data_IF_631275866056
#
_entry.id   IF_631275866056
#
_cell.length_a   1.000
_cell.length_b   1.000
_cell.length_c   1.000
_cell.angle_alpha   90.00
_cell.angle_beta   90.00
_cell.angle_gamma   90.00
#
_symmetry.space_group_name_H-M   'P 1'
#
loop_
_entity.id
_entity.type
_entity.pdbx_description
1 polymer ?
#
# COMPACT_ATOMS: atom_id res chain seq x y z
N UNK A 1 9.43 31.80 -39.55
CA UNK A 1 9.51 29.84 -38.96
C UNK A 1 8.41 29.76 -39.14
N UNK A 2 7.89 27.96 -39.43
CA UNK A 2 6.79 27.73 -39.34
C UNK A 2 6.58 27.30 -37.71
N UNK A 3 5.56 27.82 -36.81
CA UNK A 3 5.70 27.10 -35.75
C UNK A 3 4.75 25.67 -35.60
N UNK A 4 6.02 24.76 -35.15
CA UNK A 4 5.58 23.17 -35.38
C UNK A 4 4.40 22.82 -34.87
N UNK A 5 3.47 23.02 -34.87
CA UNK A 5 2.12 22.43 -34.01
C UNK A 5 2.40 21.19 -33.36
N UNK A 6 2.44 21.96 -31.29
CA UNK A 6 2.68 21.21 -30.24
C UNK A 6 2.13 20.03 -30.78
N UNK A 7 2.69 18.85 -30.28
CA UNK A 7 2.02 17.46 -30.47
C UNK A 7 1.41 17.36 -28.96
N UNK A 8 0.37 16.59 -29.18
CA UNK A 8 -0.52 16.68 -27.69
C UNK A 8 -1.39 15.25 -27.63
N UNK A 9 -0.54 14.59 -26.68
CA UNK A 9 -1.26 13.56 -26.28
C UNK A 9 -2.90 13.72 -26.07
N UNK A 10 -3.79 12.92 -26.69
CA UNK A 10 -5.21 12.79 -26.63
C UNK A 10 -5.76 12.11 -25.69
N UNK A 11 -6.90 12.71 -24.88
CA UNK A 11 -7.54 11.62 -24.16
C UNK A 11 -7.79 9.85 -24.18
N UNK A 12 -7.91 9.90 -25.81
CA UNK A 12 -7.68 8.38 -26.38
C UNK A 12 -6.23 7.94 -26.08
N UNK A 13 -5.62 8.67 -26.32
CA UNK A 13 -4.14 7.47 -26.29
C UNK A 13 -3.50 7.47 -25.03
N UNK A 14 -3.67 8.59 -23.86
CA UNK A 14 -3.69 8.04 -22.52
C UNK A 14 -4.85 7.27 -21.91
N UNK A 15 -5.85 7.11 -22.38
CA UNK A 15 -6.41 5.80 -22.04
C UNK A 15 -6.33 4.77 -22.65
N UNK A 16 -5.47 4.68 -24.21
CA UNK A 16 -5.12 3.22 -24.42
C UNK A 16 -3.53 2.88 -23.64
N UNK A 17 -2.85 4.13 -23.08
CA UNK A 17 -1.59 3.93 -22.09
C UNK A 17 -2.47 3.37 -20.90
N UNK A 18 -3.29 3.60 -19.77
CA UNK A 18 -3.79 3.25 -18.86
C UNK A 18 -4.62 1.60 -18.94
N UNK A 19 -5.25 1.63 -20.08
CA UNK A 19 -5.79 0.11 -20.65
C UNK A 19 -4.56 -0.82 -20.56
N UNK A 20 -3.03 -0.53 -21.19
CA UNK A 20 -2.55 -1.37 -21.27
C UNK A 20 -1.74 -1.24 -20.32
N UNK A 21 -1.35 -0.34 -19.07
CA UNK A 21 -0.97 -0.84 -17.81
C UNK A 21 -1.62 -1.19 -16.61
N UNK A 22 -2.77 -2.20 -17.41
CA UNK A 22 -3.51 -3.22 -16.66
C UNK A 22 -2.56 -4.66 -16.51
N UNK A 23 -1.71 -4.86 -17.25
CA UNK A 23 -0.90 -5.91 -18.18
C UNK A 23 0.89 -5.71 -17.36
N UNK A 24 0.75 -4.58 -16.85
CA UNK A 24 2.22 -4.10 -16.12
C UNK A 24 3.24 -5.41 -16.05
N UNK A 25 2.28 -6.32 -15.46
CA UNK A 25 3.10 -7.38 -14.79
C UNK A 25 3.50 -8.47 -15.68
N UNK A 26 2.67 -8.31 -17.04
CA UNK A 26 2.37 -9.50 -17.88
C UNK A 26 3.89 -10.14 -18.21
N UNK A 27 4.53 -9.17 -18.53
CA UNK A 27 6.10 -10.14 -18.91
C UNK A 27 7.34 -9.53 -17.37
N UNK A 28 6.87 -10.11 -15.96
CA UNK A 28 7.50 -9.33 -14.88
C UNK A 28 8.57 -10.29 -15.11
N UNK A 29 10.05 -10.24 -14.86
CA UNK A 29 11.05 -11.04 -14.46
C UNK A 29 12.19 -10.33 -13.43
N UNK A 30 13.04 -11.22 -12.44
CA UNK A 30 14.05 -10.60 -11.69
C UNK A 30 14.70 -9.56 -11.67
N UNK A 31 15.42 -9.60 -13.00
CA UNK A 31 16.30 -8.30 -13.45
C UNK A 31 15.97 -7.12 -13.70
N UNK A 32 15.01 -7.10 -14.10
CA UNK A 32 14.39 -5.32 -14.27
C UNK A 32 12.70 -5.49 -13.85
N UNK A 33 12.00 -6.30 -12.96
CA UNK A 33 10.78 -6.31 -12.47
C UNK A 33 9.53 -6.26 -13.68
N UNK A 34 9.11 -4.64 -13.87
CA UNK A 34 7.77 -5.03 -14.56
C UNK A 34 8.53 -4.10 -15.85
N UNK A 35 9.14 -3.52 -16.06
CA UNK A 35 10.04 -2.91 -16.96
C UNK A 35 9.23 -3.28 -18.50
N UNK A 36 9.06 -4.75 -18.84
CA UNK A 36 8.35 -4.73 -20.25
C UNK A 36 6.82 -4.37 -19.87
N UNK A 37 6.57 -4.29 -19.29
CA UNK A 37 4.87 -4.28 -19.10
C UNK A 37 4.56 -2.64 -18.93
N UNK A 38 5.45 -1.91 -18.34
CA UNK A 38 5.92 -0.54 -18.52
C UNK A 38 6.20 -0.19 -19.73
N UNK A 39 6.97 -0.51 -20.76
CA UNK A 39 7.29 -0.19 -22.29
C UNK A 39 6.28 -0.69 -22.79
N UNK A 40 4.92 -1.58 -22.85
CA UNK A 40 4.52 -1.73 -23.63
C UNK A 40 3.03 -1.54 -23.04
N UNK A 41 3.01 -0.32 -21.85
CA UNK A 41 2.12 0.29 -21.76
C UNK A 41 2.07 2.15 -22.57
N UNK A 42 3.69 2.57 -22.46
CA UNK A 42 4.45 3.42 -23.43
C UNK A 42 3.72 3.52 -24.55
N UNK A 43 3.54 2.42 -25.29
CA UNK A 43 3.91 2.45 -27.13
C UNK A 43 2.45 3.37 -27.81
N UNK A 44 1.68 3.43 -27.06
CA UNK A 44 0.75 4.00 -27.81
C UNK A 44 1.09 6.09 -27.60
N UNK A 45 1.53 6.03 -26.61
CA UNK A 45 2.20 7.07 -26.83
C UNK A 45 3.16 7.76 -27.39
N UNK A 46 4.54 6.84 -27.35
CA UNK A 46 5.61 6.54 -28.28
C UNK A 46 4.97 6.80 -29.76
N UNK A 47 4.47 5.76 -29.84
CA UNK A 47 4.21 6.34 -30.99
C UNK A 47 3.45 7.24 -32.03
N UNK A 48 2.72 7.79 -30.96
CA UNK A 48 2.12 9.51 -31.74
C UNK A 48 2.91 10.47 -31.25
N UNK A 49 4.42 10.59 -30.39
CA UNK A 49 5.39 11.70 -30.26
C UNK A 49 6.11 11.29 -31.04
N UNK A 50 6.68 10.40 -31.82
CA UNK A 50 7.81 10.39 -32.31
C UNK A 50 7.19 9.96 -33.59
N UNK A 51 7.80 10.32 -34.68
CA UNK A 51 7.87 10.17 -35.79
C UNK A 51 8.72 9.01 -36.84
N UNK A 52 10.54 9.09 -36.39
CA UNK A 52 10.93 8.39 -36.64
C UNK A 52 11.14 7.09 -36.06
N UNK A 53 11.58 6.37 -36.64
CA UNK A 53 11.97 5.05 -35.82
C UNK A 53 13.24 5.00 -35.24
N UNK A 54 14.10 5.94 -35.21
CA UNK A 54 15.20 5.90 -34.04
C UNK A 54 14.96 6.27 -32.95
N UNK A 55 13.96 7.62 -33.28
CA UNK A 55 13.44 7.66 -31.75
C UNK A 55 12.72 7.43 -31.11
N UNK A 56 11.60 6.40 -31.26
CA UNK A 56 11.16 5.26 -30.92
C UNK A 56 11.64 4.69 -30.69
N UNK A 57 12.80 3.97 -30.80
CA UNK A 57 13.90 2.86 -30.39
C UNK A 57 14.56 3.37 -28.98
N UNK A 58 14.83 4.89 -29.14
CA UNK A 58 15.65 5.13 -28.34
C UNK A 58 14.54 5.24 -26.67
N UNK A 59 13.20 5.90 -27.20
CA UNK A 59 12.43 6.03 -26.57
C UNK A 59 12.00 4.21 -25.61
N UNK A 60 11.73 3.82 -26.44
CA UNK A 60 11.48 2.93 -25.78
C UNK A 60 12.91 1.67 -24.93
N UNK A 61 14.11 2.01 -25.44
CA UNK A 61 15.44 1.69 -24.52
C UNK A 61 15.35 2.25 -22.86
N UNK A 62 14.74 3.58 -23.06
CA UNK A 62 14.73 4.17 -21.59
C UNK A 62 13.28 3.66 -20.69
N UNK A 63 12.72 3.58 -21.52
CA UNK A 63 11.36 2.83 -20.81
C UNK A 63 11.44 1.25 -20.33
N UNK A 64 12.79 0.69 -21.08
CA UNK A 64 13.14 -0.14 -20.86
C UNK A 64 13.70 -0.86 -19.76
N UNK A 65 14.34 0.22 -19.01
CA UNK A 65 15.19 0.24 -17.63
C UNK A 65 14.30 -0.59 -16.64
N UNK A 66 15.17 -0.80 -15.70
CA UNK A 66 14.26 -1.45 -14.32
C UNK A 66 13.44 -0.50 -13.63
N UNK A 67 11.74 -0.84 -13.44
CA UNK A 67 10.79 -0.46 -12.38
C UNK A 67 10.58 -1.56 -12.10
N UNK A 68 9.69 -1.36 -10.98
CA UNK A 68 8.85 -1.71 -9.77
C UNK A 68 7.94 -1.52 -8.98
N UNK A 69 6.52 -1.32 -8.72
CA UNK A 69 5.75 -0.74 -7.61
C UNK A 69 4.91 -1.34 -7.51
N UNK A 70 3.50 -0.76 -6.38
CA UNK A 70 2.13 -1.41 -6.98
C UNK A 70 1.79 -1.58 -8.33
N UNK A 71 1.33 -2.06 -9.19
CA UNK A 71 0.80 -2.23 -10.19
C UNK A 71 -0.35 -1.26 -10.38
N UNK A 72 -1.00 -0.60 -9.23
CA UNK A 72 -2.13 0.20 -9.75
C UNK A 72 -1.50 1.56 -9.98
N UNK A 73 -0.87 1.76 -8.66
CA UNK A 73 -0.60 2.76 -8.26
C UNK A 73 1.41 3.27 -8.67
N UNK A 74 1.66 2.51 -10.38
CA UNK A 74 2.03 3.04 -11.63
C UNK A 74 1.98 4.14 -12.15
N UNK A 75 0.20 4.22 -12.40
CA UNK A 75 -0.79 5.20 -12.93
C UNK A 75 -0.10 6.06 -12.52
N UNK A 76 0.05 6.80 -11.49
CA UNK A 76 0.45 8.31 -11.55
C UNK A 76 2.14 8.53 -12.02
N UNK A 77 2.88 7.69 -11.85
CA UNK A 77 4.21 7.65 -12.56
C UNK A 77 4.12 7.84 -13.86
N UNK A 78 2.95 6.80 -14.73
CA UNK A 78 2.94 6.66 -16.13
C UNK A 78 2.35 8.52 -16.11
N UNK A 79 1.50 8.71 -16.05
CA UNK A 79 0.93 10.05 -16.09
C UNK A 79 2.06 11.17 -16.08
N UNK A 80 2.76 11.28 -15.33
CA UNK A 80 4.15 12.33 -15.07
C UNK A 80 5.04 12.17 -16.66
N UNK A 81 5.41 10.72 -16.39
CA UNK A 81 6.37 10.31 -17.73
C UNK A 81 5.51 10.69 -18.66
N UNK A 82 4.28 10.54 -19.26
CA UNK A 82 3.75 10.51 -20.64
C UNK A 82 3.59 12.20 -20.54
N UNK A 83 3.56 12.99 -19.55
CA UNK A 83 3.66 14.51 -19.55
C UNK A 83 4.96 14.98 -19.97
N UNK A 84 6.19 14.33 -19.47
CA UNK A 84 7.47 14.64 -19.59
C UNK A 84 8.25 13.87 -21.36
N UNK A 85 7.33 12.98 -21.47
CA UNK A 85 7.54 12.48 -22.83
C UNK A 85 6.93 13.62 -23.95
N UNK A 86 6.17 13.92 -23.81
CA UNK A 86 5.17 15.28 -24.61
C UNK A 86 6.06 16.34 -24.66
N UNK A 87 6.85 16.72 -23.55
CA UNK A 87 7.31 18.42 -23.75
C UNK A 87 8.46 17.64 -24.31
N UNK A 88 9.30 16.86 -23.82
CA UNK A 88 10.54 16.06 -24.68
C UNK A 88 10.37 16.24 -26.21
N UNK A 89 9.23 15.42 -27.55
CA UNK A 89 8.68 15.54 -28.70
C UNK A 89 8.43 16.92 -28.84
N UNK A 90 8.22 17.91 -28.14
CA UNK A 90 8.10 19.20 -28.67
C UNK A 90 9.26 20.27 -28.33
N UNK A 91 10.67 19.86 -28.05
CA UNK A 91 11.74 20.16 -27.86
C UNK A 91 11.98 21.13 -26.75
N UNK A 92 11.33 20.63 -25.69
CA UNK A 92 11.86 20.95 -23.85
C UNK A 92 13.15 20.27 -23.81
N UNK A 93 14.18 21.11 -22.55
CA UNK A 93 15.28 20.13 -22.76
C UNK A 93 14.97 19.38 -21.21
N UNK A 94 14.21 18.57 -21.91
CA UNK A 94 13.91 17.28 -21.00
C UNK A 94 14.75 16.00 -21.23
N UNK A 95 16.01 15.67 -20.28
CA UNK A 95 16.78 15.03 -20.98
C UNK A 95 15.86 12.83 -20.03
N UNK A 96 16.79 12.00 -20.47
CA UNK A 96 16.47 10.79 -19.95
C UNK A 96 16.67 10.88 -18.50
N UNK A 97 17.57 10.88 -18.36
CA UNK A 97 18.23 11.17 -16.25
C UNK A 97 16.63 11.57 -15.73
N UNK A 98 15.88 12.97 -16.14
CA UNK A 98 15.16 13.62 -15.82
C UNK A 98 13.87 13.00 -15.23
N UNK A 99 13.86 12.07 -17.07
CA UNK A 99 12.71 11.21 -16.99
C UNK A 99 12.75 9.92 -15.78
N UNK A 100 13.89 8.98 -16.16
CA UNK A 100 14.16 8.28 -15.00
C UNK A 100 14.10 8.84 -13.78
N UNK A 101 14.73 9.97 -13.56
CA UNK A 101 14.46 10.16 -12.13
C UNK A 101 13.05 10.13 -11.50
N UNK A 102 12.52 10.45 -12.41
CA UNK A 102 10.34 10.57 -11.82
C UNK A 102 10.64 8.97 -11.62
N UNK A 103 10.59 8.33 -12.47
CA UNK A 103 9.85 6.85 -12.52
C UNK A 103 11.15 6.13 -11.03
N UNK A 104 12.11 6.44 -11.02
CA UNK A 104 13.07 5.99 -9.43
C UNK A 104 12.61 6.32 -8.52
N UNK A 105 12.19 7.67 -8.68
CA UNK A 105 11.74 8.36 -7.26
C UNK A 105 10.48 8.47 -6.62
N UNK A 106 9.53 7.99 -7.12
CA UNK A 106 8.21 7.13 -7.34
C UNK A 106 7.84 5.99 -7.27
N UNK A 107 8.83 4.71 -7.50
CA UNK A 107 8.52 3.74 -7.24
C UNK A 107 8.31 3.39 -5.51
N UNK A 108 9.36 3.87 -4.60
CA UNK A 108 9.05 2.87 -3.43
C UNK A 108 8.20 3.17 -2.93
N UNK A 109 7.95 5.53 -2.70
CA UNK A 109 7.25 5.41 -1.81
C UNK A 109 5.55 5.32 -2.35
N UNK A 110 5.27 5.04 -3.27
CA UNK A 110 4.32 4.64 -4.07
C UNK A 110 4.10 3.56 -4.02
N UNK A 111 4.92 2.26 -3.91
CA UNK A 111 4.77 1.20 -3.37
C UNK A 111 4.12 0.73 -1.99
N UNK A 112 5.28 1.85 -1.22
CA UNK A 112 4.76 1.88 0.34
C UNK A 112 3.39 2.35 0.50
N UNK A 113 2.80 2.49 -0.27
CA UNK A 113 1.21 3.49 -0.82
C UNK A 113 0.59 2.27 -1.02
N UNK A 114 0.84 1.66 -1.98
CA UNK A 114 -0.12 0.79 -2.90
C UNK A 114 -0.48 -0.76 -2.12
N UNK A 115 0.74 -1.02 -1.84
CA UNK A 115 0.74 -2.79 -1.15
C UNK A 115 -0.61 -2.63 0.03
N UNK A 116 -0.33 -1.77 0.95
CA UNK A 116 -1.23 -1.57 2.15
C UNK A 116 -2.80 -1.34 1.35
N UNK A 117 -2.64 -0.64 0.51
CA UNK A 117 -4.20 -0.30 0.16
C UNK A 117 -5.16 -1.23 -0.63
N UNK A 118 -4.29 -2.10 -1.23
CA UNK A 118 -4.81 -2.45 -2.28
C UNK A 118 -4.73 -3.93 -1.76
N UNK A 119 -3.25 -4.52 -1.62
CA UNK A 119 -3.48 -5.71 -1.62
C UNK A 119 -3.67 -6.71 -0.12
N UNK A 120 -3.11 -5.30 1.12
CA UNK A 120 -4.01 -5.74 2.88
C UNK A 120 -5.14 -5.14 3.47
N UNK A 121 -6.06 -4.12 2.17
CA UNK A 121 -7.19 -3.60 3.05
C UNK A 121 -8.03 -3.86 1.60
N UNK A 122 -8.41 -3.19 0.51
CA UNK A 122 -9.21 -3.26 -0.44
C UNK A 122 -9.68 -4.44 -0.77
N UNK A 123 -8.93 -5.13 -1.11
CA UNK A 123 -8.72 -6.46 -1.62
C UNK A 123 -9.33 -7.71 -0.86
N UNK A 124 -8.85 -7.80 0.20
CA UNK A 124 -9.40 -8.77 1.43
C UNK A 124 -10.82 -8.37 1.83
N UNK A 125 -11.30 -6.86 2.39
CA UNK A 125 -12.23 -6.47 2.54
C UNK A 125 -13.65 -7.10 1.14
N UNK A 126 -13.02 -6.91 0.01
CA UNK A 126 -14.02 -7.19 -0.92
C UNK A 126 -13.98 -8.83 -1.00
N UNK A 127 -12.75 -9.26 -0.95
CA UNK A 127 -12.96 -11.09 -0.88
C UNK A 127 -13.51 -11.55 0.41
N UNK A 128 -13.51 -11.34 1.58
CA UNK A 128 -14.34 -11.59 2.91
C UNK A 128 -15.39 -11.20 2.20
N UNK A 129 -16.35 -10.09 2.15
CA UNK A 129 -17.34 -9.35 0.98
C UNK A 129 -18.18 -10.78 0.56
N UNK A 130 -17.46 -11.19 -0.60
CA UNK A 130 -18.10 -12.07 -1.94
C UNK A 130 -17.72 -13.45 -1.32
N UNK A 131 -16.60 -13.73 -0.27
CA UNK A 131 -16.93 -15.76 0.85
C UNK A 131 -18.12 -15.54 1.09
N UNK A 132 -18.36 -14.58 1.95
CA UNK A 132 -19.83 -14.59 2.80
C UNK A 132 -20.84 -14.95 2.34
N UNK A 133 -20.96 -13.92 1.03
CA UNK A 133 -21.90 -14.52 0.10
C UNK A 133 -21.71 -15.83 -0.35
N UNK A 134 -21.07 -16.21 -1.08
CA UNK A 134 -20.64 -17.45 -1.40
C UNK A 134 -20.81 -18.86 -0.80
N UNK A 135 -20.39 -18.70 0.45
CA UNK A 135 -20.99 -19.89 1.80
C UNK A 135 -22.51 -19.84 1.87
N UNK A 136 -23.22 -18.77 1.88
CA UNK A 136 -24.49 -18.80 1.73
C UNK A 136 -25.34 -19.76 0.72
N UNK A 137 -24.23 -20.21 -0.74
CA UNK A 137 -24.80 -20.51 -2.16
C UNK A 137 -25.46 -19.53 -3.10
N UNK A 138 -24.75 -17.95 -2.64
CA UNK A 138 -25.36 -17.05 -3.50
C UNK A 138 -24.48 -17.05 -4.19
N UNK A 139 -24.44 -16.77 -5.68
CA UNK A 139 -23.52 -16.36 -6.83
C UNK A 139 -23.58 -15.12 -7.17
N UNK A 140 -23.69 -14.04 -6.05
CA UNK A 140 -23.64 -12.87 -6.07
C UNK A 140 -22.28 -12.61 -5.73
N UNK A 141 -21.91 -13.57 -4.85
CA UNK A 141 -20.38 -12.76 -4.12
C UNK A 141 -19.27 -13.28 -4.89
N UNK A 142 -19.08 -13.72 -5.75
CA UNK A 142 -18.16 -13.88 -6.85
C UNK A 142 -18.49 -12.69 -7.93
N UNK A 143 -19.70 -12.06 -7.99
CA UNK A 143 -19.70 -11.48 -9.20
C UNK A 143 -19.80 -9.93 -8.44
N UNK A 144 -20.00 -9.78 -7.11
CA UNK A 144 -19.84 -8.59 -6.37
C UNK A 144 -18.42 -8.33 -6.33
N UNK A 145 -17.22 -9.36 -6.14
CA UNK A 145 -15.91 -9.12 -5.86
C UNK A 145 -15.45 -9.16 -6.83
N UNK A 146 -15.50 -9.59 -8.51
CA UNK A 146 -14.75 -8.99 -9.37
C UNK A 146 -15.30 -8.30 -9.81
N UNK A 147 -16.82 -7.43 -9.94
CA UNK A 147 -17.41 -6.17 -10.54
C UNK A 147 -16.42 -4.87 -9.44
N UNK A 148 -16.71 -4.71 -8.65
CA UNK A 148 -16.36 -4.05 -7.18
C UNK A 148 -14.90 -3.86 -7.17
N UNK A 149 -14.09 -4.61 -7.20
CA UNK A 149 -12.85 -5.27 -7.37
C UNK A 149 -12.53 -4.06 -8.97
N UNK A 150 -12.95 -4.26 -9.94
CA UNK A 150 -12.89 -4.23 -11.14
C UNK A 150 -12.95 -2.56 -11.69
N UNK A 151 -13.58 -2.50 -11.05
CA UNK A 151 -14.55 -0.52 -11.12
C UNK A 151 -13.05 0.36 -10.19
N UNK A 152 -13.25 0.03 -8.55
CA UNK A 152 -11.99 0.15 -7.86
C UNK A 152 -10.73 0.65 -8.35
N UNK A 153 -10.61 -0.81 -8.92
CA UNK A 153 -8.95 -0.36 -9.96
C UNK A 153 -8.95 0.40 -10.76
N UNK A 154 -9.42 0.11 -11.98
CA UNK A 154 -9.91 0.73 -12.93
C UNK A 154 -9.77 2.51 -13.21
N UNK A 155 -11.45 3.15 -11.79
CA UNK A 155 -11.02 4.39 -11.69
C UNK A 155 -10.04 4.77 -10.51
N UNK A 156 -9.90 4.11 -10.11
CA UNK A 156 -8.19 4.97 -9.24
C UNK A 156 -6.70 4.89 -10.39
N UNK A 157 -6.82 3.57 -11.43
CA UNK A 157 -5.36 4.00 -12.11
C UNK A 157 -5.99 5.07 -13.00
N UNK A 158 -6.92 5.12 -13.41
CA UNK A 158 -7.30 6.00 -14.79
C UNK A 158 -7.05 7.60 -13.99
N UNK A 159 -7.85 8.11 -12.74
CA UNK A 159 -8.32 9.26 -12.29
C UNK A 159 -6.39 9.26 -11.89
N UNK A 160 -5.49 8.49 -11.29
CA UNK A 160 -4.50 8.82 -10.45
C UNK A 160 -3.51 8.99 -11.89
N UNK A 161 -3.47 8.51 -12.83
CA UNK A 161 -2.51 8.52 -14.53
C UNK A 161 -3.08 10.11 -15.04
N UNK A 162 -4.53 10.42 -14.93
CA UNK A 162 -4.70 11.96 -15.67
C UNK A 162 -4.31 12.83 -14.66
N UNK A 163 -4.39 12.52 -13.00
CA UNK A 163 -3.69 13.49 -12.59
C UNK A 163 -2.27 13.65 -12.42
N UNK A 164 -1.87 12.69 -12.30
CA UNK A 164 -0.03 12.81 -12.62
C UNK A 164 0.11 13.37 -14.06
N UNK A 165 -0.42 12.94 -15.17
CA UNK A 165 -0.53 13.77 -16.60
C UNK A 165 -0.22 14.96 -16.15
N UNK A 166 -1.80 15.58 -15.50
CA UNK A 166 -1.27 17.43 -15.50
C UNK A 166 -0.63 17.14 -14.45
N UNK A 167 -0.05 17.17 -13.53
CA UNK A 167 1.27 17.89 -12.71
C UNK A 167 2.17 17.01 -13.11
N UNK A 168 2.86 16.61 -14.12
CA UNK A 168 3.92 16.56 -14.78
C UNK A 168 4.01 17.58 -15.75
N UNK A 169 2.91 18.16 -16.74
CA UNK A 169 3.10 19.51 -17.57
C UNK A 169 3.25 20.43 -16.84
N UNK A 170 3.45 20.95 -15.34
CA UNK A 170 3.54 21.66 -14.74
C UNK A 170 4.91 21.82 -14.10
N UNK A 171 5.22 20.38 -14.06
CA UNK A 171 6.75 20.02 -13.86
C UNK A 171 7.34 20.36 -14.58
N UNK A 172 7.08 20.76 -16.20
CA UNK A 172 8.12 20.82 -16.74
C UNK A 172 7.90 22.39 -17.21
N UNK A 173 7.22 23.23 -16.83
CA UNK A 173 6.93 24.41 -16.93
C UNK A 173 8.05 25.31 -16.04
N UNK A 174 8.52 24.29 -14.54
CA UNK A 174 9.39 24.78 -13.70
C UNK A 174 10.25 23.88 -13.23
N UNK A 175 11.19 23.29 -14.60
CA UNK A 175 12.25 22.52 -14.36
C UNK A 175 13.12 22.65 -13.45
N UNK A 176 13.29 23.78 -13.24
CA UNK A 176 14.15 24.92 -12.06
C UNK A 176 13.90 24.46 -10.83
N UNK A 177 12.33 24.81 -10.60
CA UNK A 177 11.81 25.46 -9.56
C UNK A 177 11.78 24.04 -8.04
N UNK A 178 11.96 22.54 -8.50
CA UNK A 178 12.70 21.87 -7.60
C UNK A 178 11.13 21.07 -7.22
N UNK A 179 9.77 21.35 -8.13
CA UNK A 179 8.72 20.77 -7.34
C UNK A 179 8.83 19.15 -7.50
N UNK A 180 9.42 18.73 -8.86
CA UNK A 180 9.53 17.63 -8.89
C UNK A 180 10.35 16.69 -7.78
N UNK A 181 10.96 17.56 -6.77
CA UNK A 181 11.69 16.68 -5.79
C UNK A 181 10.59 16.80 -4.44
N UNK A 182 9.91 18.06 -4.50
CA UNK A 182 8.78 17.98 -3.87
C UNK A 182 8.19 17.49 -3.73
N UNK A 183 8.01 16.59 -4.90
CA UNK A 183 5.97 15.89 -4.91
C UNK A 183 6.68 14.49 -4.42
N UNK A 184 8.00 14.19 -4.71
CA UNK A 184 8.51 13.03 -4.48
C UNK A 184 8.97 13.10 -2.98
N UNK A 185 9.34 13.91 -2.46
CA UNK A 185 9.48 13.78 -0.88
C UNK A 185 7.90 14.08 0.32
N UNK A 186 7.33 14.48 -0.56
CA UNK A 186 5.54 14.52 -0.23
C UNK A 186 5.53 13.05 -0.10
N UNK A 187 4.94 12.40 -1.72
CA UNK A 187 5.25 11.31 -1.68
C UNK A 187 6.09 10.08 -0.61
N UNK A 188 6.96 10.45 -0.12
CA UNK A 188 7.92 9.60 0.48
C UNK A 188 7.05 9.68 1.84
N UNK A 189 6.73 10.75 2.48
CA UNK A 189 6.42 11.22 3.78
C UNK A 189 4.71 10.59 3.83
N UNK A 190 4.05 10.35 3.37
CA UNK A 190 2.73 9.89 2.52
C UNK A 190 3.00 8.21 3.04
N UNK A 191 3.29 7.79 2.01
CA UNK A 191 4.24 6.14 2.56
C UNK A 191 4.54 5.89 3.84
N UNK A 192 5.89 6.81 4.21
CA UNK A 192 6.17 6.28 5.48
C UNK A 192 5.13 6.52 6.33
N UNK A 193 3.87 7.53 6.42
CA UNK A 193 2.76 7.87 7.40
C UNK A 193 2.10 6.57 7.50
N UNK A 194 2.00 6.07 6.05
CA UNK A 194 0.62 4.47 5.55
C UNK A 194 1.41 3.47 6.63
N UNK A 195 2.56 3.20 6.15
CA UNK A 195 3.76 2.23 6.94
C UNK A 195 3.66 1.89 8.15
N UNK A 196 3.63 3.28 8.85
CA UNK A 196 3.74 3.85 10.40
C UNK A 196 2.37 3.12 10.76
N UNK A 197 1.16 3.82 9.94
CA UNK A 197 -0.07 3.24 10.54
C UNK A 197 -0.55 1.67 10.58
N UNK A 198 0.05 1.03 9.60
CA UNK A 198 -0.57 -0.47 9.31
C UNK A 198 1.11 -1.21 10.14
N UNK A 199 2.05 -0.68 10.46
CA UNK A 199 2.93 -1.20 11.85
C UNK A 199 1.96 -1.37 12.95
N UNK A 200 1.34 -0.40 13.27
CA UNK A 200 0.40 -0.62 14.64
C UNK A 200 -0.91 -1.11 14.21
N UNK A 201 -1.32 -1.52 13.22
CA UNK A 201 -2.56 -2.48 13.07
C UNK A 201 -2.12 -3.79 12.49
N UNK A 202 -1.13 -3.99 12.07
CA UNK A 202 -0.88 -5.53 11.54
C UNK A 202 0.62 -6.75 12.45
N UNK A 203 0.91 -5.23 13.11
CA UNK A 203 2.22 -5.94 14.00
C UNK A 203 1.83 -6.54 15.53
N UNK A 204 1.51 -7.26 16.01
CA UNK A 204 0.67 -7.61 17.46
C UNK A 204 1.66 -8.10 17.82
N UNK A 205 2.43 -7.79 18.73
CA UNK A 205 2.97 -8.69 20.07
C UNK A 205 1.98 -8.62 21.33
N UNK A 206 2.47 -9.94 21.46
CA UNK A 206 1.41 -10.31 22.85
C UNK A 206 2.32 -10.88 23.65
N UNK A 207 2.31 -10.17 25.06
CA UNK A 207 3.56 -10.48 26.43
C UNK A 207 1.62 -10.75 27.43
N UNK A 208 2.48 -12.59 27.46
CA UNK A 208 1.40 -13.30 28.36
C UNK A 208 2.27 -13.32 29.64
N UNK A 209 2.72 -12.72 30.08
CA UNK A 209 3.26 -13.17 31.56
C UNK A 209 2.39 -12.17 32.74
N UNK A 210 2.10 -12.82 33.40
CA UNK A 210 0.56 -11.71 34.23
C UNK A 210 1.18 -10.98 35.27
N UNK A 211 1.43 -9.82 35.78
CA UNK A 211 2.15 -8.74 36.10
C UNK A 211 1.23 -9.05 37.71
N UNK A 212 -0.23 -8.87 37.91
CA UNK A 212 -1.52 -8.67 38.61
C UNK A 212 -2.47 -9.67 38.65
N UNK A 213 -2.85 -10.04 39.55
CA UNK A 213 -4.03 -10.98 39.79
C UNK A 213 -5.09 -9.88 41.08
N UNK A 214 -6.04 -9.77 40.46
CA UNK A 214 -6.62 -8.65 41.59
C UNK A 214 -8.42 -9.48 41.81
N UNK A 215 -8.68 -10.08 42.92
CA UNK A 215 -10.10 -10.77 43.21
C UNK A 215 -10.88 -9.10 43.45
N UNK A 216 -11.81 -9.36 42.61
CA UNK A 216 -12.81 -8.29 42.59
C UNK A 216 -13.73 -8.34 43.43
N UNK A 217 -14.08 -7.28 43.87
CA UNK A 217 -15.30 -7.49 45.20
C UNK A 217 -16.89 -7.79 44.70
N UNK A 218 -17.95 -8.41 44.81
CA UNK A 218 -19.30 -9.02 45.18
C UNK A 218 -19.80 -7.57 44.29
N UNK A 219 -20.47 -7.83 42.97
CA UNK A 219 -20.55 -6.90 42.44
C UNK A 219 -19.90 -5.69 41.27
N UNK A 220 -18.83 -6.04 41.24
CA UNK A 220 -17.76 -5.93 40.20
C UNK A 220 -17.79 -6.74 39.01
N UNK A 221 -18.19 -7.79 38.85
CA UNK A 221 -18.06 -8.71 37.93
C UNK A 221 -19.81 -9.69 38.26
N UNK A 222 -19.77 -10.09 37.15
CA UNK A 222 -20.84 -10.52 36.39
C UNK A 222 -20.95 -12.15 37.03
N UNK A 223 -22.35 -12.29 37.79
CA UNK A 223 -21.76 -13.72 38.31
C UNK A 223 -23.13 -14.27 37.59
N UNK A 224 -22.29 -15.50 36.85
CA UNK A 224 -22.73 -15.93 35.90
C UNK A 224 -24.06 -16.81 36.78
N UNK A 225 -23.68 -17.50 37.76
CA UNK A 225 -24.60 -18.26 38.78
C UNK A 225 -26.20 -18.07 38.91
N UNK A 226 -26.11 -16.29 38.99
CA UNK A 226 -27.60 -15.94 39.52
C UNK A 226 -27.86 -15.47 38.02
N UNK A 227 -27.77 -15.70 37.04
CA UNK A 227 -28.45 -15.29 35.43
C UNK A 227 -29.36 -15.95 35.56
N UNK A 228 -30.48 -15.43 34.31
CA UNK A 228 -31.52 -16.65 34.18
C UNK A 228 -30.95 -17.16 32.93
N UNK A 229 -31.46 -18.53 32.45
CA UNK A 229 -31.19 -19.24 32.01
C UNK A 229 -31.98 -19.43 30.73
N UNK A 230 -31.18 -19.09 29.69
CA UNK A 230 -31.74 -18.76 27.92
C UNK A 230 -31.12 -17.38 27.49
N UNK A 231 -32.20 -16.73 26.97
CA UNK A 231 -31.50 -15.39 26.49
C UNK A 231 -31.72 -14.24 27.42
N UNK A 232 -32.80 -14.28 28.19
CA UNK A 232 -32.82 -13.34 29.00
C UNK A 232 -31.70 -13.03 29.40
N UNK A 233 -31.11 -14.53 30.10
CA UNK A 233 -29.71 -14.28 30.50
C UNK A 233 -28.04 -13.51 29.92
N UNK A 234 -28.79 -13.98 29.28
CA UNK A 234 -27.80 -13.40 28.08
C UNK A 234 -27.87 -11.65 28.27
N UNK A 235 -28.93 -11.15 28.10
CA UNK A 235 -29.02 -10.03 27.61
C UNK A 235 -28.95 -9.12 29.27
N UNK A 236 -29.17 -9.65 29.95
CA UNK A 236 -28.94 -9.31 31.42
C UNK A 236 -27.37 -9.13 31.38
N UNK A 237 -26.74 -10.28 31.11
CA UNK A 237 -25.03 -10.52 31.16
C UNK A 237 -24.55 -8.98 30.00
N UNK A 238 -25.05 -9.03 29.30
CA UNK A 238 -25.02 -7.97 28.31
C UNK A 238 -24.76 -6.15 28.60
N UNK A 239 -25.89 -6.55 29.40
CA UNK A 239 -26.62 -5.17 30.21
C UNK A 239 -25.59 -4.63 31.44
N UNK A 240 -24.68 -5.83 32.62
CA UNK A 240 -23.73 -5.86 33.56
C UNK A 240 -22.97 -5.60 32.90
N UNK A 241 -22.35 -5.97 31.47
CA UNK A 241 -21.00 -5.70 30.95
C UNK A 241 -21.14 -4.17 30.29
N UNK A 242 -21.96 -3.75 29.59
CA UNK A 242 -22.31 -2.41 29.13
C UNK A 242 -22.14 -1.07 30.67
N UNK A 243 -22.55 -1.58 31.89
CA UNK A 243 -22.52 -0.89 33.03
C UNK A 243 -21.13 -1.01 33.62
N UNK A 244 -20.00 -1.85 32.60
CA UNK A 244 -18.71 -2.13 33.37
C UNK A 244 -18.32 -2.95 33.92
N UNK A 245 -19.10 -3.79 34.38
CA UNK A 245 -19.13 -4.98 34.73
C UNK A 245 -17.82 -5.87 34.46
N UNK A 246 -16.97 -6.54 34.93
CA UNK A 246 -15.86 -7.40 34.92
C UNK A 246 -16.38 -9.15 34.06
N UNK A 247 -16.40 -9.91 33.38
CA UNK A 247 -16.48 -11.01 32.98
C UNK A 247 -15.89 -11.90 33.84
N UNK A 248 -14.84 -11.78 34.62
CA UNK A 248 -14.54 -13.13 35.25
C UNK A 248 -13.97 -12.50 37.19
N UNK A 249 -14.25 -13.12 37.84
CA UNK A 249 -14.36 -12.47 39.43
C UNK A 249 -12.69 -12.33 39.83
N UNK A 250 -11.90 -11.97 39.00
CA UNK A 250 -10.54 -12.00 39.03
C UNK A 250 -9.75 -11.03 37.96
N UNK A 251 -9.65 -10.00 37.99
CA UNK A 251 -8.92 -9.23 37.18
C UNK A 251 -7.45 -9.66 37.08
N UNK A 252 -7.14 -9.99 35.87
CA UNK A 252 -5.82 -10.08 35.54
C UNK A 252 -5.07 -9.15 34.42
N UNK A 253 -3.67 -8.71 34.82
CA UNK A 253 -3.19 -7.55 34.32
C UNK A 253 -1.89 -8.38 33.81
N UNK A 254 -2.03 -8.61 32.62
CA UNK A 254 -0.60 -8.83 31.92
C UNK A 254 0.40 -7.91 31.48
N UNK A 255 1.36 -8.29 31.70
CA UNK A 255 2.46 -7.32 31.07
C UNK A 255 2.13 -6.77 29.64
N UNK A 256 1.68 -6.91 28.33
CA UNK A 256 0.83 -6.39 27.37
C UNK A 256 -0.36 -5.12 28.00
N UNK A 257 -0.66 -5.26 28.56
CA UNK A 257 -1.95 -4.54 29.23
C UNK A 257 -0.91 -3.18 29.58
N UNK A 258 -0.21 -3.09 30.76
CA UNK A 258 1.05 -2.43 31.35
C UNK A 258 1.47 -1.35 30.25
N UNK A 259 2.23 -2.34 28.84
CA UNK A 259 2.74 -1.24 28.18
C UNK A 259 2.06 -0.74 27.35
N UNK A 260 0.64 -1.28 26.82
CA UNK A 260 -0.39 -0.59 26.01
C UNK A 260 -1.05 0.32 26.74
N UNK A 261 -1.38 0.06 28.01
CA UNK A 261 -1.57 1.64 29.07
C UNK A 261 -0.83 3.21 28.97
N UNK A 262 0.09 2.68 28.57
CA UNK A 262 1.55 3.48 28.77
C UNK A 262 1.59 4.41 26.82
N UNK A 263 1.78 3.32 26.51
CA UNK A 263 2.00 4.00 24.52
C UNK A 263 1.03 2.65 24.23
N UNK A 264 0.20 2.63 23.51
CA UNK A 264 -0.41 1.31 22.50
C UNK A 264 0.76 1.25 21.65
N UNK A 265 0.64 -0.35 21.34
CA UNK A 265 1.79 -0.75 20.27
C UNK A 265 3.36 -0.25 20.20
N UNK A 266 3.74 -0.01 21.49
CA UNK A 266 4.76 0.05 21.92
C UNK A 266 6.17 -1.07 21.68
N UNK A 267 5.41 -2.42 21.91
CA UNK A 267 6.42 -3.17 21.69
C UNK A 267 6.76 -3.56 19.41
N UNK A 268 5.90 -2.97 19.42
CA UNK A 268 5.85 -3.08 17.88
C UNK A 268 6.36 -1.93 16.95
N UNK A 269 6.10 -0.91 17.85
CA UNK A 269 7.14 0.35 17.27
C UNK A 269 8.41 0.49 17.80
N UNK A 270 9.09 -0.22 18.96
CA UNK A 270 10.72 -0.85 19.30
C UNK A 270 10.99 -1.86 18.14
N UNK A 271 10.17 -2.79 17.72
CA UNK A 271 10.83 -3.65 17.20
C UNK A 271 11.16 -3.25 15.51
N UNK A 272 10.15 -2.18 15.34
CA UNK A 272 10.29 -1.58 13.79
C UNK A 272 11.60 -0.52 13.99
N UNK A 273 11.51 0.03 14.87
CA UNK A 273 12.54 0.65 14.97
C UNK A 273 14.48 -0.03 15.27
N UNK A 274 14.12 -1.42 15.93
CA UNK A 274 15.40 -2.30 15.80
C UNK A 274 15.57 -2.80 14.44
N UNK A 275 14.36 -3.22 13.61
CA UNK A 275 14.34 -3.76 12.33
C UNK A 275 15.20 -2.78 11.23
N UNK A 276 14.62 -1.15 11.92
CA UNK A 276 15.34 -0.07 10.46
C UNK A 276 16.79 0.07 10.87
N UNK A 277 16.99 -0.26 12.38
CA UNK A 277 18.53 -0.07 12.49
C UNK A 277 19.84 -1.44 12.39
N UNK A 278 19.17 -2.35 12.39
CA UNK A 278 19.88 -3.84 11.92
C UNK A 278 19.58 -3.37 10.19
N UNK A 279 18.71 -2.92 9.13
CA UNK A 279 19.11 -2.65 7.68
C UNK A 279 19.88 -1.74 7.89
N UNK A 280 19.93 -0.67 8.70
CA UNK A 280 20.91 0.20 8.37
C UNK A 280 22.27 -0.13 8.57
N UNK A 281 22.37 -1.48 9.30
CA UNK A 281 23.92 -1.49 9.35
C UNK A 281 23.86 -2.91 8.37
N UNK A 282 23.62 -2.62 7.19
CA UNK A 282 23.35 -3.49 6.18
C UNK A 282 23.25 -4.85 6.22
N UNK A 283 22.58 -5.51 7.16
CA UNK A 283 22.38 -7.28 7.41
C UNK A 283 20.85 -7.53 6.74
N UNK A 284 21.35 -8.56 5.95
CA UNK A 284 20.21 -9.19 5.27
C UNK A 284 18.59 -9.20 5.79
N UNK A 285 18.03 -8.51 5.10
CA UNK A 285 16.83 -8.47 5.43
C UNK A 285 15.78 -10.22 5.58
N UNK A 286 16.90 -11.31 4.78
CA UNK A 286 16.49 -12.31 5.31
C UNK A 286 16.78 -13.02 6.32
N UNK A 287 18.13 -12.65 6.85
CA UNK A 287 18.90 -12.80 8.34
C UNK A 287 17.71 -11.99 9.34
N UNK A 288 16.98 -11.04 9.29
CA UNK A 288 16.17 -10.42 10.36
C UNK A 288 15.09 -10.93 10.42
N UNK A 289 14.54 -11.69 9.17
CA UNK A 289 13.06 -12.50 9.12
C UNK A 289 13.44 -13.97 9.79
N UNK A 290 14.79 -14.29 9.59
CA UNK A 290 15.07 -15.56 10.16
C UNK A 290 15.48 -15.47 11.74
N UNK A 291 16.08 -14.50 12.34
CA UNK A 291 16.15 -14.20 13.69
C UNK A 291 14.34 -13.70 14.36
N UNK A 292 13.91 -12.72 13.89
CA UNK A 292 12.30 -13.21 14.57
C UNK A 292 12.01 -14.47 14.52
N UNK A 293 12.16 -15.04 13.21
CA UNK A 293 11.20 -16.55 13.44
C UNK A 293 11.87 -17.12 14.88
N UNK A 294 12.92 -17.25 14.76
CA UNK A 294 13.81 -18.04 16.01
C UNK A 294 13.40 -17.21 17.27
N UNK A 295 12.98 -15.61 17.40
CA UNK A 295 12.72 -15.07 18.57
C UNK A 295 11.52 -15.50 19.00
N UNK A 296 10.31 -15.54 18.06
CA UNK A 296 9.00 -15.85 18.33
C UNK A 296 8.65 -17.17 19.17
N UNK A 297 9.34 -17.86 17.89
CA UNK A 297 9.61 -19.74 18.55
C UNK A 297 10.17 -19.37 19.83
N UNK A 298 10.79 -19.16 20.49
CA UNK A 298 11.63 -18.78 21.43
C UNK A 298 10.91 -18.06 22.49
N UNK A 299 10.55 -17.33 22.28
CA UNK A 299 9.14 -16.54 23.56
C UNK A 299 7.99 -16.90 23.67
N UNK A 300 7.76 -18.02 22.41
CA UNK A 300 6.31 -18.55 22.73
C UNK A 300 6.59 -19.86 23.30
N UNK A 301 7.75 -20.78 23.52
CA UNK A 301 7.92 -22.25 24.46
C UNK A 301 8.56 -21.80 26.02
N UNK A 302 8.94 -20.70 25.79
CA UNK A 302 8.83 -19.95 27.24
C UNK A 302 7.75 -19.35 27.93
N UNK A 303 6.59 -19.23 27.23
CA UNK A 303 5.74 -18.56 27.44
C UNK A 303 5.59 -17.08 27.69
N UNK A 304 6.77 -16.46 26.94
CA UNK A 304 6.75 -14.83 27.24
C UNK A 304 5.79 -14.20 25.95
N UNK A 305 5.22 -14.94 24.91
CA UNK A 305 4.70 -14.55 24.01
C UNK A 305 3.68 -15.48 22.96
#
# INVERSE_FOLDING_TARGET
>A
MAETEKIVLSKKDRLSVAWRSTFIQGSWNYERMQNGGWAFSMIPAIKKLYKSKEDRSAAMKRHLEFFNTHPYVASPILGVTLALEEERANGAPVDDVAIQGVKVGMMGPLAGIGDPVFWFTVRPMLGALGASLAISGNILGPIIFFVAWNIIRWSFMWYTQEFGYKAGSKITDDLSGGLLQDITKGASILGMFVLAALVQRWVSIVFKPVISEVKLDNGAYIDWNSLPSGIDGVKMAFEQYTQGLSLSQVKVTTLQNNLDSLIPGLAALLLTFLCMWLLRKKISPIIIILGLFVVGVVGHVIGLL
#
